data_IF_394524722851
#
_entry.id   IF_394524722851
#
_cell.length_a   1.000
_cell.length_b   1.000
_cell.length_c   1.000
_cell.angle_alpha   90.00
_cell.angle_beta   90.00
_cell.angle_gamma   90.00
#
_symmetry.space_group_name_H-M   'P 1'
#
loop_
_entity.id
_entity.type
_entity.pdbx_description
1 polymer ?
#
# COMPACT_ATOMS: atom_id res chain seq x y z
N UNK A 1 19.00 -12.28 -4.01
CA UNK A 1 18.86 -12.45 -2.77
C UNK A 1 17.81 -11.85 -2.60
N UNK A 2 18.31 -9.80 -2.51
CA UNK A 2 17.24 -8.78 -1.95
C UNK A 2 15.66 -9.05 -2.75
N UNK A 3 15.83 -8.96 -3.86
CA UNK A 3 14.54 -9.35 -5.25
C UNK A 3 13.26 -10.49 -4.65
N UNK A 4 14.35 -11.92 -4.71
CA UNK A 4 13.43 -12.94 -3.94
C UNK A 4 12.77 -12.61 -2.49
N UNK A 5 13.68 -11.98 -1.78
CA UNK A 5 13.16 -11.93 -0.09
C UNK A 5 12.13 -10.45 -0.97
N UNK A 6 11.96 -9.95 -0.60
CA UNK A 6 11.03 -8.95 -1.26
C UNK A 6 9.86 -9.37 -2.17
N UNK A 7 9.71 -10.47 -3.52
CA UNK A 7 9.00 -10.73 -3.65
C UNK A 7 8.14 -12.18 -2.69
N UNK A 8 9.23 -12.73 -2.28
CA UNK A 8 8.24 -14.17 -1.02
C UNK A 8 7.55 -13.07 0.32
N UNK A 9 8.38 -11.61 0.83
CA UNK A 9 7.70 -11.36 1.70
C UNK A 9 6.36 -10.27 1.71
N UNK A 10 5.93 -10.17 0.15
CA UNK A 10 5.08 -8.95 -0.71
C UNK A 10 3.84 -9.69 -0.64
N UNK A 11 4.52 -11.18 -1.20
CA UNK A 11 3.74 -12.39 -1.79
C UNK A 11 2.72 -12.87 -0.32
N UNK A 12 3.38 -13.39 0.87
CA UNK A 12 2.75 -13.27 2.00
C UNK A 12 1.60 -12.38 2.34
N UNK A 13 2.19 -10.96 2.63
CA UNK A 13 1.26 -9.90 2.58
C UNK A 13 -0.07 -9.97 1.28
N UNK A 14 0.04 -10.48 0.44
CA UNK A 14 -0.56 -10.34 -0.85
C UNK A 14 -1.99 -11.68 -0.35
N UNK A 15 -1.46 -12.76 0.37
CA UNK A 15 -2.22 -13.65 0.71
C UNK A 15 -2.73 -13.47 2.04
N UNK A 16 -2.60 -12.38 2.73
CA UNK A 16 -3.12 -11.54 3.75
C UNK A 16 -4.13 -10.74 3.45
N UNK A 17 -4.65 -10.15 2.38
CA UNK A 17 -5.62 -9.34 1.57
C UNK A 17 -6.53 -10.33 0.98
N UNK A 18 -6.33 -11.70 1.26
CA UNK A 18 -7.68 -12.42 0.26
C UNK A 18 -7.76 -13.16 1.51
N UNK A 19 -7.11 -14.14 2.18
CA UNK A 19 -7.30 -14.63 3.15
C UNK A 19 -8.08 -14.02 4.49
N UNK A 20 -7.55 -13.08 5.27
CA UNK A 20 -7.18 -12.46 6.62
C UNK A 20 -9.50 -11.90 6.53
N UNK A 21 -9.98 -11.21 5.41
CA UNK A 21 -11.25 -11.16 5.62
C UNK A 21 -11.98 -11.89 6.04
N UNK A 22 -11.75 -13.19 5.06
CA UNK A 22 -12.56 -13.94 5.06
C UNK A 22 -12.61 -15.06 6.31
N UNK A 23 -11.30 -14.94 7.07
CA UNK A 23 -10.96 -15.78 8.18
C UNK A 23 -11.69 -15.09 9.35
N UNK A 24 -11.81 -13.28 9.43
CA UNK A 24 -12.32 -12.21 10.26
C UNK A 24 -13.67 -12.99 10.14
N UNK A 25 -14.16 -12.95 9.12
CA UNK A 25 -15.78 -13.08 8.93
C UNK A 25 -16.10 -14.43 8.74
N UNK A 26 -15.66 -15.56 8.20
CA UNK A 26 -16.19 -16.98 8.25
C UNK A 26 -15.80 -17.92 9.43
N UNK A 27 -14.23 -18.10 9.62
CA UNK A 27 -13.70 -18.44 10.77
C UNK A 27 -14.17 -17.92 12.33
N UNK A 28 -14.31 -16.50 12.66
CA UNK A 28 -14.33 -16.42 13.59
C UNK A 28 -15.80 -15.23 13.98
N UNK A 29 -16.85 -15.55 12.80
CA UNK A 29 -18.12 -14.86 12.92
C UNK A 29 -17.87 -12.99 12.83
N UNK A 30 -17.15 -12.62 12.43
CA UNK A 30 -16.75 -10.99 12.61
C UNK A 30 -17.61 -10.23 11.66
N UNK A 31 -17.98 -9.02 11.69
CA UNK A 31 -18.36 -8.39 10.90
C UNK A 31 -17.72 -7.88 10.27
N UNK A 32 -18.36 -7.06 8.95
CA UNK A 32 -17.12 -6.14 8.13
C UNK A 32 -16.40 -5.16 8.82
N UNK A 33 -17.20 -4.78 9.94
CA UNK A 33 -16.78 -3.34 10.65
C UNK A 33 -15.20 -4.28 11.26
N UNK A 34 -15.34 -5.63 11.71
CA UNK A 34 -14.08 -6.18 12.45
C UNK A 34 -12.94 -6.43 11.55
N UNK A 35 -13.26 -6.83 10.17
CA UNK A 35 -12.53 -6.70 8.91
C UNK A 35 -11.91 -5.36 8.53
N UNK A 36 -12.50 -4.46 8.72
CA UNK A 36 -11.96 -2.81 8.66
C UNK A 36 -10.88 -2.73 9.79
N UNK A 37 -10.93 -2.57 10.85
CA UNK A 37 -10.55 -2.90 12.07
C UNK A 37 -9.28 -3.77 11.95
N UNK A 38 -9.13 -5.08 11.74
CA UNK A 38 -7.90 -6.09 11.84
C UNK A 38 -7.02 -5.31 10.27
N UNK A 39 -7.52 -5.18 9.09
CA UNK A 39 -6.82 -4.43 8.23
C UNK A 39 -6.49 -3.22 8.75
N UNK A 40 -6.70 -2.20 9.38
CA UNK A 40 -6.96 -0.65 9.56
C UNK A 40 -5.58 -0.75 10.47
N UNK A 41 -5.47 -1.96 11.33
CA UNK A 41 -4.52 -1.71 12.36
C UNK A 41 -3.07 -1.94 12.24
N UNK A 42 -2.87 -2.62 11.11
CA UNK A 42 -1.75 -2.99 10.25
C UNK A 42 -1.17 -1.81 10.17
N UNK A 43 -1.71 -0.70 9.25
CA UNK A 43 -1.48 0.21 8.56
C UNK A 43 -1.43 1.90 9.69
N UNK A 44 -1.97 1.59 10.89
CA UNK A 44 -1.90 2.53 11.95
C UNK A 44 -0.55 2.17 12.76
N UNK A 45 -0.18 0.81 12.96
CA UNK A 45 1.27 0.31 13.27
C UNK A 45 2.33 0.47 12.59
N UNK A 46 1.95 0.24 11.14
CA UNK A 46 2.94 1.36 10.63
C UNK A 46 3.20 2.31 10.31
N UNK A 47 2.30 3.16 10.33
CA UNK A 47 2.57 4.84 10.41
C UNK A 47 3.47 5.31 11.70
N UNK A 48 2.89 4.75 12.96
CA UNK A 48 3.47 4.86 14.46
C UNK A 48 5.25 4.28 14.33
N UNK A 49 4.77 3.70 12.94
CA UNK A 49 6.80 2.89 13.62
C UNK A 49 7.56 2.96 12.64
N UNK A 50 7.29 3.84 11.38
CA UNK A 50 8.14 5.06 10.55
C UNK A 50 9.64 5.58 11.04
N UNK A 51 8.86 6.54 11.62
CA UNK A 51 9.75 7.30 12.39
C UNK A 51 11.31 6.78 13.13
N UNK A 52 10.33 5.43 14.47
CA UNK A 52 11.84 5.02 15.06
C UNK A 52 12.25 3.86 14.11
N UNK A 53 11.72 3.27 13.52
CA UNK A 53 12.26 2.64 12.82
C UNK A 53 13.43 3.10 11.53
N UNK A 54 13.02 4.39 11.02
CA UNK A 54 14.27 5.02 10.38
C UNK A 54 15.56 5.22 11.31
N UNK A 55 15.03 5.58 12.59
CA UNK A 55 16.53 5.44 13.64
C UNK A 55 17.11 4.45 13.68
N UNK A 56 16.26 3.63 13.89
CA UNK A 56 17.00 2.06 14.59
C UNK A 56 17.87 1.49 13.13
N UNK A 57 17.40 1.84 11.99
CA UNK A 57 18.07 1.32 10.72
C UNK A 57 19.51 2.26 11.02
N UNK A 58 19.43 3.43 10.73
CA UNK A 58 20.53 4.34 10.79
C UNK A 58 21.68 4.08 12.16
N UNK A 59 21.06 3.13 13.42
CA UNK A 59 21.48 2.95 14.73
C UNK A 59 22.33 1.36 14.50
N UNK A 60 21.57 0.60 13.78
CA UNK A 60 21.83 -0.72 14.09
C UNK A 60 21.72 -1.43 12.90
N UNK A 61 21.95 -0.98 11.82
CA UNK A 61 21.79 -1.14 10.73
C UNK A 61 20.77 -1.79 9.82
N UNK A 62 20.39 -1.86 8.59
CA UNK A 62 19.23 -2.40 7.76
C UNK A 62 19.28 -3.81 7.72
N UNK A 63 20.11 -4.73 7.52
CA UNK A 63 20.31 -6.52 7.72
C UNK A 63 18.83 -6.70 8.40
N UNK A 64 19.35 -6.29 10.66
CA UNK A 64 18.67 -6.83 11.39
C UNK A 64 16.98 -6.99 10.92
N UNK A 65 16.80 -5.85 10.57
CA UNK A 65 15.28 -5.53 10.10
C UNK A 65 14.81 -6.36 8.68
N UNK A 66 15.68 -6.53 7.96
CA UNK A 66 15.36 -7.33 6.39
C UNK A 66 15.13 -8.60 7.22
N UNK A 67 16.12 -9.56 7.89
CA UNK A 67 15.72 -10.76 8.56
C UNK A 67 14.73 -10.55 9.85
N UNK A 68 14.56 -9.62 10.30
CA UNK A 68 13.93 -9.85 11.72
C UNK A 68 12.43 -9.42 11.25
N UNK A 69 11.71 -8.91 10.32
CA UNK A 69 10.94 -8.66 9.96
C UNK A 69 9.72 -9.75 9.39
N UNK A 70 10.64 -10.44 8.97
CA UNK A 70 10.06 -11.14 8.30
C UNK A 70 9.91 -12.75 9.13
N UNK A 71 10.89 -13.06 9.85
CA UNK A 71 10.65 -13.69 11.11
C UNK A 71 9.53 -13.41 12.21
N UNK A 72 9.19 -11.96 12.26
CA UNK A 72 7.81 -12.01 12.84
C UNK A 72 6.54 -12.49 12.10
N UNK A 73 6.70 -12.00 10.97
CA UNK A 73 5.69 -12.54 9.79
C UNK A 73 5.26 -13.40 10.04
N UNK A 74 6.58 -14.27 9.74
CA UNK A 74 6.52 -15.88 10.19
C UNK A 74 5.91 -16.55 11.69
N UNK A 75 6.73 -15.69 12.57
CA UNK A 75 5.76 -16.00 14.32
C UNK A 75 4.22 -15.86 14.43
N UNK A 76 3.82 -14.29 13.69
CA UNK A 76 2.43 -13.84 13.73
C UNK A 76 1.57 -14.98 12.58
N UNK A 77 2.18 -15.31 11.97
CA UNK A 77 1.56 -16.46 10.48
C UNK A 77 1.29 -17.63 11.62
N UNK A 78 2.06 -18.19 12.60
CA UNK A 78 1.97 -19.80 13.32
C UNK A 78 1.20 -18.92 14.13
N UNK A 79 1.02 -18.06 14.81
CA UNK A 79 0.47 -17.56 16.19
C UNK A 79 -1.63 -17.48 15.68
N UNK A 80 -1.61 -17.15 14.42
CA UNK A 80 -3.22 -17.22 13.75
C UNK A 80 -3.58 -18.62 13.76
N UNK A 81 -3.12 -19.94 13.69
CA UNK A 81 -3.46 -21.43 14.06
C UNK A 81 -4.03 -21.53 15.22
N UNK A 82 -4.13 -21.03 16.43
CA UNK A 82 -4.43 -20.88 17.90
C UNK A 82 -5.73 -19.65 18.03
N UNK A 83 -5.52 -19.02 16.98
CA UNK A 83 -6.60 -17.45 17.32
C UNK A 83 -8.20 -17.79 17.24
N UNK A 84 -8.87 -18.09 18.19
CA UNK A 84 -10.26 -18.12 18.43
C UNK A 84 -10.76 -16.28 18.36
N UNK A 85 -9.75 -15.44 18.51
CA UNK A 85 -10.78 -14.02 18.89
C UNK A 85 -10.10 -12.82 17.94
N UNK A 86 -11.11 -12.00 17.79
CA UNK A 86 -10.88 -10.88 16.86
C UNK A 86 -9.96 -9.99 17.66
N UNK A 87 -9.74 -9.77 19.02
CA UNK A 87 -8.74 -9.13 19.39
C UNK A 87 -7.44 -9.36 19.58
N UNK A 88 -7.24 -10.80 19.03
CA UNK A 88 -6.23 -11.20 19.04
C UNK A 88 -5.74 -11.47 17.51
N UNK A 89 -6.35 -11.54 16.72
CA UNK A 89 -5.90 -11.05 15.29
C UNK A 89 -5.47 -9.39 15.31
N UNK A 90 -6.51 -8.44 15.77
CA UNK A 90 -5.78 -7.11 15.87
C UNK A 90 -5.03 -6.82 16.42
N UNK A 91 -4.47 -7.63 17.21
CA UNK A 91 -2.70 -7.55 18.11
C UNK A 91 -1.97 -7.82 17.40
N UNK A 92 -1.83 -9.49 16.58
CA UNK A 92 -0.94 -9.74 15.59
C UNK A 92 -1.08 -9.00 14.54
N UNK A 93 -2.02 -8.26 13.93
CA UNK A 93 -1.73 -7.58 12.68
C UNK A 93 -1.47 -5.84 12.92
N UNK A 94 -1.25 -5.54 14.15
CA UNK A 94 -0.70 -4.45 14.69
C UNK A 94 1.26 -4.59 14.74
N UNK A 95 1.45 -6.19 15.40
CA UNK A 95 2.63 -6.45 15.09
C UNK A 95 3.40 -6.72 13.39
N UNK A 96 2.60 -7.54 12.69
CA UNK A 96 3.01 -7.34 11.16
C UNK A 96 2.86 -6.02 10.67
N UNK A 97 1.71 -4.93 10.92
CA UNK A 97 2.57 -3.20 10.53
C UNK A 97 3.59 -2.99 11.14
N UNK A 98 4.20 -2.98 11.86
CA UNK A 98 5.87 -2.69 12.49
C UNK A 98 6.16 -3.49 11.48
N UNK A 99 6.24 -4.98 11.40
CA UNK A 99 7.33 -5.92 10.47
C UNK A 99 7.30 -5.42 8.98
N UNK A 100 5.94 -4.83 8.68
CA UNK A 100 5.96 -4.66 6.94
C UNK A 100 6.43 -3.02 6.51
N UNK A 101 6.51 -1.96 8.11
CA UNK A 101 6.94 -1.13 7.40
C UNK A 101 9.13 -0.87 7.65
N UNK A 102 9.46 -2.00 8.90
CA UNK A 102 10.35 -2.20 9.11
C UNK A 102 11.17 -3.32 8.12
N UNK A 103 10.76 -3.94 7.63
CA UNK A 103 11.05 -4.53 6.10
C UNK A 103 11.34 -3.23 4.70
N UNK A 104 9.88 -2.81 4.71
CA UNK A 104 10.12 -1.72 3.10
C UNK A 104 11.23 -1.08 3.57
N UNK A 105 11.27 -0.55 4.27
CA UNK A 105 12.25 0.65 4.80
C UNK A 105 13.57 0.01 4.82
N UNK A 106 14.23 -1.37 5.42
CA UNK A 106 15.35 -1.96 5.04
C UNK A 106 15.60 -2.51 3.33
N UNK A 107 14.55 -3.24 3.07
CA UNK A 107 14.44 -3.45 1.46
C UNK A 107 14.51 -2.01 0.77
N UNK A 108 14.12 -0.89 0.45
CA UNK A 108 14.41 -0.11 -0.10
C UNK A 108 15.75 1.02 0.43
N UNK A 109 15.90 1.26 1.63
CA UNK A 109 17.69 1.28 1.69
C UNK A 109 18.78 0.29 1.13
N UNK A 110 18.44 -0.52 1.60
CA UNK A 110 19.55 -1.70 0.69
C UNK A 110 19.54 -1.67 -0.69
N UNK A 111 18.61 -1.67 -1.29
CA UNK A 111 18.19 -1.44 -2.52
C UNK A 111 18.76 0.14 -3.75
N UNK A 112 18.93 0.71 -2.68
CA UNK A 112 19.57 1.64 -2.80
C UNK A 112 20.92 2.42 -2.70
N UNK A 113 21.21 1.86 -1.84
CA UNK A 113 22.85 2.02 -1.10
C UNK A 113 23.74 0.95 -2.17
N UNK A 114 22.99 -0.58 -3.30
CA UNK A 114 23.82 -0.88 -3.69
C UNK A 114 23.40 -0.47 -4.91
N UNK A 115 23.05 0.20 -5.40
CA UNK A 115 22.57 0.69 -6.54
C UNK A 115 23.83 2.37 -6.58
N UNK A 116 24.83 1.96 -8.26
CA UNK A 116 25.35 2.42 -8.40
C UNK A 116 24.66 3.86 -9.24
N UNK A 117 25.00 4.74 -8.50
CA UNK A 117 24.27 6.21 -8.57
C UNK A 117 23.77 6.59 -10.30
N UNK A 118 24.92 6.16 -11.37
CA UNK A 118 24.19 5.90 -12.93
C UNK A 118 23.12 5.29 -13.16
N UNK A 119 22.93 3.88 -12.41
CA UNK A 119 22.21 2.90 -12.59
C UNK A 119 20.69 2.83 -11.10
N UNK A 120 20.81 3.80 -10.56
CA UNK A 120 19.92 3.32 -9.44
C UNK A 120 18.37 3.41 -10.00
N UNK A 121 18.23 4.25 -10.11
CA UNK A 121 16.56 4.33 -10.94
C UNK A 121 16.16 2.99 -11.58
N UNK A 122 17.41 2.50 -12.84
CA UNK A 122 16.43 1.07 -12.91
C UNK A 122 16.51 -0.14 -11.78
N UNK A 123 17.54 -0.14 -11.06
CA UNK A 123 17.26 -1.15 -9.71
C UNK A 123 16.22 -0.80 -9.06
N UNK A 124 16.04 0.46 -8.40
CA UNK A 124 15.10 0.50 -8.06
C UNK A 124 13.47 0.22 -8.80
N UNK A 125 13.48 -0.21 -9.79
CA UNK A 125 12.66 -0.19 -10.98
C UNK A 125 12.07 -1.62 -10.84
N UNK A 126 13.71 -2.47 -11.10
CA UNK A 126 13.38 -3.64 -11.04
C UNK A 126 13.29 -4.36 -9.90
N UNK A 127 13.74 -3.61 -8.85
CA UNK A 127 12.97 -3.73 -6.98
C UNK A 127 11.57 -3.54 -7.12
N UNK A 128 11.04 -2.44 -7.30
CA UNK A 128 9.73 -2.34 -7.38
C UNK A 128 8.94 -3.78 -8.21
N UNK A 129 9.56 -4.19 -9.21
CA UNK A 129 8.60 -5.29 -9.48
C UNK A 129 8.57 -6.60 -9.14
N UNK A 130 9.52 -6.94 -8.42
CA UNK A 130 9.34 -7.91 -6.99
C UNK A 130 8.42 -7.80 -6.22
N UNK A 131 8.39 -6.36 -5.61
CA UNK A 131 7.87 -5.96 -4.71
C UNK A 131 5.90 -6.11 -5.28
N UNK A 132 5.77 -5.98 -6.25
CA UNK A 132 4.45 -5.41 -6.70
C UNK A 132 3.95 -6.91 -7.23
N UNK A 133 5.14 -7.50 -7.93
CA UNK A 133 4.89 -8.91 -8.45
C UNK A 133 4.10 -9.81 -6.72
N UNK A 134 4.88 -9.60 -5.84
CA UNK A 134 4.17 -10.49 -4.85
C UNK A 134 3.00 -9.91 -4.31
N UNK A 135 2.67 -8.38 -4.35
CA UNK A 135 1.41 -8.07 -4.09
C UNK A 135 -0.21 -8.37 -5.02
N UNK A 136 0.69 -8.97 -6.27
CA UNK A 136 -0.39 -8.80 -7.65
C UNK A 136 -0.37 -10.59 -7.32
N UNK A 137 0.72 -11.70 -7.39
CA UNK A 137 0.28 -12.87 -7.00
C UNK A 137 -0.32 -13.52 -5.85
N UNK A 138 -0.48 -12.39 -4.67
CA UNK A 138 -0.25 -13.45 -3.20
C UNK A 138 -1.78 -13.28 -3.23
N UNK A 139 -2.79 -12.47 -3.75
CA UNK A 139 -4.12 -12.34 -2.94
C UNK A 139 -4.92 -13.75 -3.65
N UNK A 140 -4.23 -14.34 -5.24
CA UNK A 140 -4.95 -15.20 -6.21
C UNK A 140 -4.72 -16.67 -5.20
N UNK A 141 -2.94 -16.54 -5.06
CA UNK A 141 -2.62 -17.62 -4.27
C UNK A 141 -3.03 -17.81 -2.95
N UNK A 142 -3.27 -17.10 -2.12
CA UNK A 142 -4.18 -16.88 -0.48
C UNK A 142 -5.83 -17.58 -0.54
N UNK A 143 -6.51 -16.94 -1.85
CA UNK A 143 -7.89 -17.55 -2.10
C UNK A 143 -7.53 -18.63 -2.57
N UNK A 144 -6.63 -19.49 -3.62
CA UNK A 144 -6.79 -21.02 -3.58
C UNK A 144 -6.24 -21.78 -2.49
N UNK A 145 -5.20 -21.28 -1.16
CA UNK A 145 -5.26 -21.59 -0.16
C UNK A 145 -6.35 -22.09 0.85
N UNK A 146 -7.56 -21.15 0.47
CA UNK A 146 -8.13 -20.80 2.01
C UNK A 146 -9.61 -21.52 1.21
N UNK A 147 -9.30 -22.14 -0.06
CA UNK A 147 -10.53 -22.46 -0.84
C UNK A 147 -11.48 -23.31 -0.24
N UNK A 148 -10.93 -24.43 0.24
CA UNK A 148 -11.53 -25.30 1.47
C UNK A 148 -12.11 -25.02 2.34
N UNK A 149 -12.21 -24.09 2.98
CA UNK A 149 -12.52 -23.35 4.27
C UNK A 149 -11.65 -23.80 5.37
N UNK A 150 -9.76 -23.97 5.00
CA UNK A 150 -9.00 -24.77 5.43
C UNK A 150 -7.99 -23.61 5.71
N UNK A 151 -8.18 -22.58 6.74
CA UNK A 151 -7.42 -21.09 7.02
C UNK A 151 -6.44 -21.62 7.65
N UNK A 152 -5.69 -22.73 7.83
CA UNK A 152 -4.71 -22.98 8.59
C UNK A 152 -3.51 -23.50 8.06
N UNK A 153 -3.61 -23.68 6.84
CA UNK A 153 -3.23 -24.49 5.65
C UNK A 153 -2.46 -22.17 4.95
N UNK A 154 -3.37 -21.94 4.78
CA UNK A 154 -2.94 -20.43 4.52
C UNK A 154 -1.58 -20.00 5.66
N UNK A 155 -2.24 -19.97 6.77
CA UNK A 155 -1.46 -19.67 7.75
C UNK A 155 0.12 -20.16 7.74
N UNK A 156 0.02 -21.54 7.97
CA UNK A 156 1.60 -22.33 7.50
C UNK A 156 2.23 -22.41 6.50
N UNK A 157 1.73 -21.76 5.15
CA UNK A 157 2.42 -21.59 3.89
C UNK A 157 2.88 -19.94 4.46
N UNK A 158 2.19 -18.87 4.62
CA UNK A 158 2.47 -18.02 5.26
C UNK A 158 3.90 -17.71 6.01
N UNK A 159 3.99 -18.33 6.89
CA UNK A 159 4.85 -18.96 8.17
C UNK A 159 6.04 -19.14 7.44
N UNK A 160 5.74 -20.63 6.62
CA UNK A 160 7.10 -20.98 6.15
C UNK A 160 7.61 -20.24 4.49
N UNK A 161 7.14 -19.59 4.06
CA UNK A 161 7.27 -18.37 3.21
C UNK A 161 8.54 -17.13 3.53
N UNK A 162 7.63 -16.58 4.87
CA UNK A 162 7.89 -15.85 5.63
C UNK A 162 9.51 -16.42 6.55
N UNK A 163 9.69 -17.39 7.18
CA UNK A 163 10.55 -18.15 7.23
C UNK A 163 12.10 -17.83 6.14
N UNK A 164 11.19 -18.72 5.31
CA UNK A 164 11.85 -18.86 4.11
C UNK A 164 13.00 -17.40 3.61
N UNK A 165 12.02 -16.53 3.43
CA UNK A 165 12.68 -14.80 3.18
C UNK A 165 13.27 -14.20 4.50
N UNK A 166 13.13 -14.70 5.42
CA UNK A 166 14.23 -14.29 7.14
C UNK A 166 15.75 -15.17 6.64
N UNK A 167 15.38 -16.01 6.59
CA UNK A 167 16.58 -17.16 6.02
C UNK A 167 17.45 -16.46 5.11
N UNK A 168 16.92 -16.17 4.08
CA UNK A 168 17.81 -15.96 2.85
C UNK A 168 18.05 -14.04 3.22
N UNK A 169 17.60 -13.58 3.80
CA UNK A 169 17.60 -12.79 4.06
C UNK A 169 19.31 -11.89 4.68
N UNK A 170 19.70 -13.42 5.77
CA UNK A 170 20.86 -13.82 6.34
C UNK A 170 22.00 -13.26 5.18
N UNK A 171 21.74 -13.87 4.04
CA UNK A 171 22.74 -14.12 2.70
C UNK A 171 22.83 -12.24 2.20
N UNK A 172 21.99 -11.37 2.68
CA UNK A 172 22.13 -10.14 2.41
C UNK A 172 23.20 -9.29 3.24
N UNK A 173 24.41 -9.20 2.12
CA UNK A 173 25.26 -8.08 3.23
C UNK A 173 24.48 -6.66 3.94
N UNK A 174 25.27 -6.37 5.61
CA UNK A 174 25.05 -5.03 5.83
C UNK A 174 25.20 -4.07 4.85
N UNK A 175 24.70 -3.04 4.36
CA UNK A 175 25.03 -1.69 3.71
C UNK A 175 25.63 -0.73 4.49
N UNK A 176 25.17 0.00 5.83
CA UNK A 176 25.17 0.83 6.43
C UNK A 176 27.15 0.93 6.82
N UNK A 177 27.22 1.94 6.32
CA UNK A 177 28.16 2.99 6.38
C UNK A 177 28.73 3.35 7.68
N UNK A 178 30.07 2.78 8.22
CA UNK A 178 30.35 2.75 9.69
C UNK A 178 30.32 4.33 10.29
N UNK A 179 29.69 4.73 10.83
CA UNK A 179 30.18 6.74 11.51
C UNK A 179 28.64 7.45 10.98
N UNK A 180 28.06 7.46 9.92
CA UNK A 180 27.11 8.00 10.34
C UNK A 180 25.56 7.92 10.70
N UNK A 181 25.80 8.67 12.29
CA UNK A 181 24.58 9.32 12.99
C UNK A 181 24.40 10.44 12.36
N UNK A 182 23.43 10.98 11.63
CA UNK A 182 22.69 11.96 11.31
C UNK A 182 21.50 12.15 12.56
N UNK A 183 21.61 12.77 13.04
CA UNK A 183 20.74 13.32 14.30
C UNK A 183 19.66 14.20 13.36
N UNK A 184 18.23 13.73 13.19
CA UNK A 184 17.19 14.18 11.98
C UNK A 184 16.31 13.97 13.02
N UNK A 185 15.53 15.74 13.24
CA UNK A 185 14.49 16.28 14.00
C UNK A 185 13.15 15.42 13.79
N UNK A 186 12.61 15.18 14.45
CA UNK A 186 11.35 14.12 14.46
C UNK A 186 10.43 15.05 13.96
N UNK A 187 9.74 15.46 12.65
CA UNK A 187 8.63 16.01 12.24
C UNK A 187 7.64 14.89 11.56
N UNK A 188 6.73 14.20 12.01
CA UNK A 188 5.58 14.13 11.31
C UNK A 188 5.19 14.32 9.84
N UNK A 189 5.34 16.16 10.35
CA UNK A 189 4.85 17.03 8.63
C UNK A 189 5.57 17.71 8.17
N UNK A 190 5.97 17.32 7.20
CA UNK A 190 6.47 18.62 6.08
C UNK A 190 5.63 19.25 5.41
N UNK A 191 5.58 20.60 5.59
CA UNK A 191 4.48 21.45 4.79
C UNK A 191 4.62 21.49 3.51
N UNK A 192 5.47 21.05 2.43
CA UNK A 192 5.63 20.84 1.03
C UNK A 192 4.47 19.64 0.92
N UNK A 193 5.04 18.51 1.89
CA UNK A 193 3.99 17.14 1.76
C UNK A 193 2.42 17.29 2.06
N UNK A 194 1.78 18.42 2.37
CA UNK A 194 0.29 18.78 2.96
C UNK A 194 -0.60 18.52 1.36
N UNK A 195 -0.61 19.20 0.61
CA UNK A 195 -1.45 19.24 -0.24
C UNK A 195 -1.08 18.17 -1.20
N UNK A 196 -0.12 17.64 -1.81
CA UNK A 196 -0.50 15.98 -2.02
C UNK A 196 -0.35 15.13 -1.73
N UNK A 197 -0.15 15.33 -0.02
CA UNK A 197 -0.33 14.16 0.96
C UNK A 197 -1.94 13.91 1.01
N UNK A 198 -2.32 15.09 0.96
CA UNK A 198 -3.99 15.08 1.58
C UNK A 198 -4.33 14.25 0.02
N UNK A 199 -4.49 14.97 -1.15
CA UNK A 199 -4.61 14.13 -2.31
C UNK A 199 -4.59 12.79 -2.36
N UNK A 200 -2.81 11.95 -1.54
CA UNK A 200 -3.10 10.97 -1.87
C UNK A 200 -3.68 9.93 -0.66
N UNK A 201 -4.00 10.51 0.28
CA UNK A 201 -5.13 10.42 1.41
C UNK A 201 -6.34 9.70 1.24
N UNK A 202 -6.34 11.17 0.17
CA UNK A 202 -7.80 10.35 -0.32
C UNK A 202 -8.46 9.31 -0.93
N UNK A 203 -6.94 8.85 -1.94
CA UNK A 203 -6.99 8.30 -3.15
C UNK A 203 -6.63 6.91 -2.09
N UNK A 204 -5.97 6.78 -0.76
CA UNK A 204 -5.70 5.73 -0.29
C UNK A 204 -6.74 5.11 0.44
N UNK A 205 -7.67 6.06 0.67
CA UNK A 205 -9.39 5.43 1.32
C UNK A 205 -9.85 4.26 -0.03
N UNK A 206 -9.28 4.50 -1.12
CA UNK A 206 -10.26 3.37 -2.10
C UNK A 206 -9.44 2.36 -2.16
N UNK A 207 -7.94 2.81 -2.24
CA UNK A 207 -6.88 1.40 -2.27
C UNK A 207 -7.20 0.64 -1.19
N UNK A 208 -7.79 1.24 0.08
CA UNK A 208 -7.92 0.18 1.29
C UNK A 208 -9.21 -0.41 0.90
N UNK A 209 -10.12 0.29 0.35
CA UNK A 209 -11.43 -0.56 0.18
C UNK A 209 -11.68 -1.69 -1.14
N UNK A 210 -10.30 -1.48 -1.92
CA UNK A 210 -10.13 -2.71 -2.91
C UNK A 210 -9.59 -3.76 -2.43
N UNK A 211 -8.61 -3.08 -1.39
CA UNK A 211 -7.40 -4.71 -0.72
C UNK A 211 -7.95 -5.15 0.25
N UNK A 212 -8.70 -4.37 0.93
CA UNK A 212 -9.40 -5.20 2.25
C UNK A 212 -10.67 -5.75 2.12
N UNK A 213 -11.59 -5.45 1.47
CA UNK A 213 -12.85 -5.83 0.91
C UNK A 213 -12.87 -6.57 -0.28
N UNK A 214 -12.08 -6.84 -1.20
CA UNK A 214 -12.44 -7.56 -2.58
C UNK A 214 -12.78 -8.78 -2.45
N UNK A 215 -12.61 -9.68 -1.42
CA UNK A 215 -13.23 -11.37 -1.41
C UNK A 215 -14.44 -10.99 -0.74
N UNK A 216 -14.88 -10.07 0.00
CA UNK A 216 -16.56 -10.20 0.56
C UNK A 216 -17.18 -9.36 -0.41
N UNK A 217 -16.74 -8.11 -0.94
CA UNK A 217 -17.31 -7.06 -2.18
C UNK A 217 -17.56 -7.92 -3.31
N UNK A 218 -16.81 -9.22 -4.17
CA UNK A 218 -16.89 -10.00 -5.10
C UNK A 218 -18.34 -10.92 -4.75
N UNK A 219 -18.00 -11.54 -3.57
CA UNK A 219 -19.27 -12.78 -3.11
C UNK A 219 -20.88 -11.79 -2.95
N UNK A 220 -20.54 -10.40 -2.53
CA UNK A 220 -21.84 -9.44 -2.62
C UNK A 220 -22.72 -8.94 -3.92
N UNK A 221 -21.68 -9.17 -5.14
CA UNK A 221 -21.97 -8.87 -6.46
C UNK A 221 -22.24 -9.74 -7.09
N UNK A 222 -21.88 -10.88 -6.91
CA UNK A 222 -21.92 -12.79 -7.35
C UNK A 222 -21.12 -13.09 -8.05
N UNK A 223 -20.07 -12.78 -7.76
CA UNK A 223 -18.73 -13.30 -8.23
C UNK A 223 -18.08 -14.29 -7.44
N UNK A 224 -17.74 -15.39 -8.68
CA UNK A 224 -17.34 -16.32 -7.73
C UNK A 224 -15.78 -16.47 -6.71
N UNK A 225 -15.21 -15.62 -7.48
CA UNK A 225 -13.49 -15.42 -6.95
C UNK A 225 -13.28 -13.81 -6.87
N UNK A 226 -12.52 -13.46 -5.89
CA UNK A 226 -11.85 -11.71 -6.02
C UNK A 226 -10.38 -11.82 -6.80
N UNK A 227 -9.93 -13.39 -6.94
CA UNK A 227 -8.84 -12.98 -7.42
C UNK A 227 -8.55 -12.62 -9.00
N UNK A 228 -9.62 -12.75 -9.82
CA UNK A 228 -9.61 -11.80 -11.32
C UNK A 228 -9.40 -10.16 -10.45
N UNK A 229 -10.50 -9.77 -9.41
CA UNK A 229 -10.52 -8.46 -9.51
C UNK A 229 -8.50 -7.83 -8.75
N UNK A 230 -8.39 -8.57 -7.73
CA UNK A 230 -6.80 -8.25 -8.06
C UNK A 230 -6.21 -8.43 -9.19
N UNK A 231 -5.98 -9.11 -9.75
CA UNK A 231 -5.22 -9.51 -11.08
C UNK A 231 -5.54 -8.09 -12.06
N UNK A 232 -7.02 -8.19 -12.30
CA UNK A 232 -7.25 -6.68 -13.04
C UNK A 232 -6.44 -5.37 -12.37
N UNK A 233 -6.24 -5.29 -10.61
CA UNK A 233 -5.83 -4.30 -10.06
C UNK A 233 -4.40 -4.45 -10.58
N UNK A 234 -3.79 -5.14 -10.52
CA UNK A 234 -1.91 -5.30 -10.79
C UNK A 234 -1.49 -5.30 -12.00
N UNK A 235 -2.70 -5.93 -13.53
CA UNK A 235 -2.53 -5.67 -14.76
C UNK A 235 -2.57 -3.94 -15.10
N UNK A 236 -3.64 -3.72 -14.37
CA UNK A 236 -3.91 -1.83 -14.71
C UNK A 236 -2.56 -0.95 -14.12
N UNK A 237 -2.32 -1.52 -12.93
CA UNK A 237 -1.09 -0.71 -12.41
C UNK A 237 0.01 -0.91 -13.03
N UNK A 238 0.16 -2.02 -13.50
CA UNK A 238 1.77 -2.06 -14.52
C UNK A 238 1.84 -2.00 -15.94
N UNK A 239 0.45 -1.96 -16.60
CA UNK A 239 0.31 -1.16 -17.94
C UNK A 239 0.00 0.30 -18.10
N UNK A 240 -0.43 0.77 -16.96
CA UNK A 240 -0.41 2.56 -16.87
C UNK A 240 0.47 2.93 -16.49
N UNK A 241 1.58 2.39 -15.49
CA UNK A 241 3.08 3.14 -15.32
C UNK A 241 4.13 2.29 -15.91
N UNK A 242 3.91 1.55 -17.06
CA UNK A 242 4.50 1.22 -18.25
C UNK A 242 4.54 2.30 -19.50
N UNK A 243 3.05 2.65 -19.75
CA UNK A 243 2.53 3.42 -20.85
C UNK A 243 2.96 4.70 -20.34
N UNK A 244 2.87 4.99 -19.25
CA UNK A 244 2.97 6.88 -18.72
C UNK A 244 4.25 7.15 -18.06
N UNK A 245 5.32 6.06 -18.07
CA UNK A 245 6.74 6.11 -17.87
C UNK A 245 7.17 7.37 -18.01
N UNK A 246 6.90 8.41 -19.10
CA UNK A 246 8.11 9.35 -19.42
C UNK A 246 6.88 10.37 -19.75
N UNK A 247 5.84 10.10 -19.25
CA UNK A 247 4.91 11.80 -19.07
C UNK A 247 4.35 12.41 -18.52
N UNK A 248 4.83 11.53 -17.29
CA UNK A 248 5.14 13.29 -15.86
C UNK A 248 6.25 13.89 -16.52
N UNK A 249 7.23 13.57 -16.78
CA UNK A 249 8.46 14.50 -17.10
C UNK A 249 8.59 15.24 -18.19
N UNK A 250 7.54 14.60 -19.12
CA UNK A 250 7.29 15.30 -20.28
C UNK A 250 6.38 16.62 -20.20
N UNK A 251 5.33 16.00 -19.68
CA UNK A 251 3.64 17.06 -19.50
C UNK A 251 3.42 17.61 -17.87
N UNK A 252 4.61 17.36 -16.81
CA UNK A 252 4.35 17.83 -15.73
C UNK A 252 3.88 17.09 -14.73
N UNK A 253 3.91 16.95 -13.73
CA UNK A 253 3.86 16.21 -12.58
C UNK A 253 2.06 16.06 -12.49
N UNK A 254 1.50 17.70 -12.38
CA UNK A 254 -0.19 17.86 -11.83
C UNK A 254 -0.54 17.67 -13.36
N UNK A 255 -0.54 17.46 -14.31
CA UNK A 255 -0.79 16.92 -16.01
C UNK A 255 -0.92 15.67 -15.91
N UNK A 256 -0.30 14.60 -14.81
CA UNK A 256 -0.45 13.36 -14.58
C UNK A 256 -1.27 12.99 -13.47
N UNK A 257 -1.30 13.34 -12.25
CA UNK A 257 -1.78 13.77 -11.23
C UNK A 257 -3.34 13.72 -11.06
N UNK A 258 -3.51 14.69 -11.85
CA UNK A 258 -5.26 14.78 -12.17
C UNK A 258 -6.22 14.34 -12.96
N UNK A 259 -6.06 13.78 -13.92
CA UNK A 259 -6.54 13.23 -14.78
C UNK A 259 -6.30 11.51 -14.17
N UNK A 260 -5.30 11.15 -13.78
CA UNK A 260 -5.23 10.02 -12.47
C UNK A 260 -6.03 9.77 -11.11
N UNK A 261 -6.55 10.85 -10.85
CA UNK A 261 -7.46 11.29 -9.55
C UNK A 261 -8.93 11.52 -10.49
N UNK A 262 -9.19 11.74 -11.37
CA UNK A 262 -10.61 11.89 -12.61
C UNK A 262 -10.98 10.17 -12.28
N UNK A 263 -9.99 9.56 -12.76
CA UNK A 263 -10.07 8.40 -13.33
C UNK A 263 -10.26 6.92 -12.18
N UNK A 264 -9.54 7.66 -10.61
CA UNK A 264 -9.84 6.91 -9.54
C UNK A 264 -10.91 7.61 -8.91
N UNK A 265 -11.30 8.49 -8.98
CA UNK A 265 -13.22 8.59 -8.68
C UNK A 265 -14.19 8.23 -9.17
N UNK A 266 -13.79 7.89 -10.80
CA UNK A 266 -14.91 7.47 -11.57
C UNK A 266 -14.77 6.34 -11.48
N UNK A 267 -13.81 4.88 -10.98
CA UNK A 267 -13.41 3.66 -10.53
C UNK A 267 -14.29 3.49 -9.13
N UNK A 268 -14.31 4.62 -8.60
CA UNK A 268 -14.79 4.30 -7.06
C UNK A 268 -16.31 4.62 -7.45
N UNK A 269 -16.49 5.13 -8.08
CA UNK A 269 -18.21 5.68 -8.44
C UNK A 269 -18.42 4.11 -9.22
N UNK A 270 -17.95 3.37 -9.91
CA UNK A 270 -18.32 1.88 -10.68
C UNK A 270 -18.08 0.87 -9.69
N UNK A 271 -17.91 1.22 -8.79
CA UNK A 271 -17.73 -0.08 -7.63
C UNK A 271 -18.73 0.28 -6.57
N UNK A 272 -19.53 1.91 -6.46
CA UNK A 272 -20.28 1.64 -5.82
C UNK A 272 -21.82 1.30 -6.09
N UNK A 273 -21.79 1.63 -7.75
CA UNK A 273 -22.93 0.59 -8.46
C UNK A 273 -23.48 -0.97 -7.78
N UNK A 274 -22.06 -1.70 -7.74
CA UNK A 274 -22.31 -3.17 -6.95
C UNK A 274 -22.72 -3.83 -8.09
N UNK A 275 -22.12 -4.17 -9.18
CA UNK A 275 -22.50 -5.32 -9.78
C UNK A 275 -20.96 -5.77 -11.00
N UNK A 276 -21.68 -7.25 -10.95
CA UNK A 276 -19.85 -8.02 -12.02
C UNK A 276 -19.40 -7.29 -13.07
N UNK A 277 -20.09 -6.19 -13.87
CA UNK A 277 -19.48 -5.79 -14.80
C UNK A 277 -18.67 -4.74 -14.34
N UNK A 278 -19.43 -3.27 -13.26
CA UNK A 278 -18.93 -2.29 -13.44
C UNK A 278 -18.20 -2.74 -12.32
N UNK A 279 -17.98 -3.60 -11.47
CA UNK A 279 -16.54 -3.60 -10.50
C UNK A 279 -15.51 -4.25 -11.23
N UNK A 280 -15.25 -4.61 -12.74
CA UNK A 280 -13.67 -5.09 -12.95
C UNK A 280 -13.50 -3.69 -13.67
N UNK A 281 -14.73 -2.71 -14.31
CA UNK A 281 -13.93 -1.61 -15.19
C UNK A 281 -13.91 -0.81 -14.16
N UNK A 282 -14.74 -0.74 -12.54
CA UNK A 282 -14.42 0.24 -11.76
C UNK A 282 -12.93 0.16 -11.09
N UNK A 283 -12.42 -1.28 -10.76
CA UNK A 283 -11.35 -2.05 -10.12
C UNK A 283 -9.89 -1.08 -11.31
N UNK A 284 -10.34 -1.60 -12.70
CA UNK A 284 -9.47 -1.13 -13.75
C UNK A 284 -8.74 0.18 -13.77
N UNK A 285 -10.16 0.93 -13.33
CA UNK A 285 -10.05 2.60 -14.10
C UNK A 285 -9.31 3.24 -12.48
N UNK A 286 -10.00 2.38 -11.50
CA UNK A 286 -8.91 3.19 -10.02
C UNK A 286 -7.78 2.91 -10.00
N UNK A 287 -7.31 2.00 -10.46
CA UNK A 287 -5.84 1.37 -10.42
C UNK A 287 -4.79 1.70 -11.14
N UNK A 288 -5.36 2.26 -12.18
CA UNK A 288 -4.71 3.08 -13.80
C UNK A 288 -4.45 4.58 -12.81
N UNK A 289 -5.95 4.77 -12.09
CA UNK A 289 -5.57 6.38 -11.66
C UNK A 289 -4.86 6.35 -11.00
N UNK A 290 -4.48 5.42 -9.76
CA UNK A 290 -3.98 5.29 -8.60
C UNK A 290 -2.48 4.91 -8.61
N UNK A 291 -2.23 3.98 -9.57
CA UNK A 291 -0.48 4.20 -10.26
C UNK A 291 -0.67 5.42 -10.66
N UNK A 292 -0.60 6.55 -11.30
CA UNK A 292 -0.59 8.25 -11.94
C UNK A 292 -0.49 8.97 -10.62
N UNK A 293 -1.57 8.67 -9.41
CA UNK A 293 -1.02 9.61 -8.93
C UNK A 293 -0.15 9.14 -7.44
N UNK A 294 -0.02 8.04 -6.74
CA UNK A 294 1.54 8.01 -6.17
C UNK A 294 2.56 8.73 -6.35
N UNK A 295 3.08 8.10 -7.92
CA UNK A 295 4.45 8.84 -8.46
C UNK A 295 4.32 10.15 -8.78
N UNK A 296 3.59 10.57 -9.29
CA UNK A 296 3.32 12.16 -10.07
C UNK A 296 3.29 12.96 -8.88
N UNK A 297 2.40 12.71 -7.67
CA UNK A 297 2.28 13.67 -6.23
C UNK A 297 4.14 13.34 -5.37
N UNK A 298 4.37 12.26 -5.36
CA UNK A 298 5.73 11.80 -4.81
C UNK A 298 6.75 12.76 -5.43
N UNK A 299 6.67 13.02 -6.39
CA UNK A 299 7.96 13.44 -7.59
C UNK A 299 7.65 15.33 -7.51
N UNK A 300 6.21 15.36 -7.25
CA UNK A 300 5.55 16.86 -6.88
C UNK A 300 6.27 17.24 -5.51
N UNK A 301 5.84 16.54 -4.80
CA UNK A 301 6.89 17.08 -3.38
C UNK A 301 8.32 16.86 -3.00
N UNK A 302 9.32 16.16 -3.49
CA UNK A 302 10.44 16.21 -4.19
C UNK A 302 10.81 17.59 -4.43
N UNK A 303 10.13 17.90 -5.51
CA UNK A 303 10.51 19.10 -6.35
C UNK A 303 10.13 20.44 -5.76
N UNK A 304 9.77 20.18 -4.44
CA UNK A 304 9.13 21.56 -3.71
C UNK A 304 10.39 21.54 -2.64
N UNK A 305 11.34 20.80 -2.73
CA UNK A 305 12.05 21.14 -1.31
C UNK A 305 13.45 20.90 -1.63
N UNK A 306 14.61 21.39 -0.82
CA UNK A 306 16.05 21.07 -1.18
C UNK A 306 16.58 19.66 -0.83
N UNK A 307 17.32 19.18 -1.74
CA UNK A 307 17.75 18.12 -1.49
C UNK A 307 17.80 17.11 0.33
N UNK A 308 18.46 18.11 1.08
CA UNK A 308 18.83 17.98 2.54
C UNK A 308 17.23 17.37 3.18
N UNK A 309 15.94 18.28 2.77
CA UNK A 309 14.89 17.67 2.95
C UNK A 309 14.01 16.84 2.35
N UNK A 310 14.66 16.09 1.50
CA UNK A 310 13.41 15.35 0.18
C UNK A 310 13.14 13.87 1.23
N UNK A 311 13.86 13.12 2.28
CA UNK A 311 13.67 12.81 2.62
C UNK A 311 12.57 12.40 3.63
N UNK A 312 12.57 14.01 5.08
CA UNK A 312 11.78 14.39 5.50
C UNK A 312 10.38 14.34 4.57
N UNK A 313 10.64 15.37 3.81
CA UNK A 313 9.02 15.54 2.91
C UNK A 313 8.38 14.30 2.43
N UNK A 314 9.02 13.59 1.65
CA UNK A 314 8.84 12.35 1.11
C UNK A 314 8.06 11.33 2.66
N UNK A 315 8.77 11.09 3.57
CA UNK A 315 8.47 10.09 4.66
C UNK A 315 6.71 10.73 4.91
N UNK A 316 7.19 12.35 5.64
CA UNK A 316 5.43 12.85 5.40
C UNK A 316 4.37 12.48 4.51
N UNK A 317 4.75 12.78 3.13
CA UNK A 317 4.19 12.40 2.10
C UNK A 317 3.44 11.18 2.22
N UNK A 318 4.63 10.11 2.58
CA UNK A 318 3.87 8.22 2.54
C UNK A 318 3.11 7.83 3.81
N UNK A 319 3.21 8.83 5.96
CA UNK A 319 2.51 9.03 5.83
C UNK A 319 0.92 9.00 5.94
N UNK A 320 0.28 10.55 4.90
CA UNK A 320 -0.64 10.12 4.45
C UNK A 320 -1.24 9.33 3.60
N UNK A 321 -0.56 8.51 3.04
CA UNK A 321 -1.32 6.95 2.78
C UNK A 321 -1.39 5.95 3.66
N UNK A 322 -0.68 6.06 4.54
CA UNK A 322 -0.85 5.35 5.82
C UNK A 322 -1.87 5.42 6.78
N UNK A 323 -2.30 6.62 6.59
CA UNK A 323 -3.41 7.25 7.02
C UNK A 323 -4.52 7.00 6.57
N UNK A 324 -4.69 7.77 5.53
CA UNK A 324 -5.31 7.30 4.19
C UNK A 324 -6.07 5.48 4.20
N UNK A 325 -4.92 4.87 4.26
CA UNK A 325 -5.22 3.24 4.28
C UNK A 325 -5.77 2.91 5.28
N UNK A 326 -5.41 2.99 6.55
CA UNK A 326 -5.61 2.49 8.26
C UNK A 326 -6.93 3.52 8.26
N UNK A 327 -7.29 4.49 8.13
CA UNK A 327 -8.64 5.44 8.38
C UNK A 327 -9.94 4.85 7.26
N UNK A 328 -9.35 4.53 6.12
CA UNK A 328 -10.37 3.98 4.72
C UNK A 328 -10.93 2.69 5.25
N UNK A 329 -9.65 1.38 5.39
CA UNK A 329 -9.99 0.04 5.48
C UNK A 329 -11.51 0.16 6.69
N UNK A 330 -10.97 0.84 8.30
CA UNK A 330 -12.15 1.23 9.02
C UNK A 330 -13.56 1.83 8.88
N UNK A 331 -13.37 3.11 7.94
CA UNK A 331 -14.18 3.73 7.20
C UNK A 331 -15.29 2.59 6.71
N UNK A 332 -14.73 2.30 5.86
CA UNK A 332 -15.49 1.22 4.49
C UNK A 332 -16.06 0.39 5.30
N UNK A 333 -15.36 -0.65 6.12
CA UNK A 333 -15.74 -1.75 6.82
C UNK A 333 -16.77 -1.18 7.96
N UNK A 334 -16.70 -0.32 8.27
CA UNK A 334 -18.24 0.09 9.25
C UNK A 334 -19.12 0.39 8.39
N UNK A 335 -18.91 0.96 7.25
CA UNK A 335 -20.02 1.57 6.18
C UNK A 335 -20.81 -0.02 5.61
N UNK A 336 -19.69 0.00 5.31
CA UNK A 336 -19.75 -1.92 4.16
C UNK A 336 -20.99 -2.52 5.51
N UNK A 337 -20.81 -2.92 6.51
CA UNK A 337 -21.39 -3.22 7.95
C UNK A 337 -23.00 -3.09 7.29
N UNK A 338 -22.98 -1.31 7.78
CA UNK A 338 -24.08 -0.86 8.20
C UNK A 338 -25.19 -0.44 6.90
N UNK A 339 -24.72 -0.22 5.89
CA UNK A 339 -25.75 0.66 4.60
C UNK A 339 -24.72 -0.59 3.10
N UNK A 340 -23.66 -1.52 3.96
CA UNK A 340 -23.30 -2.39 2.01
C UNK A 340 -22.57 -1.79 1.69
N UNK A 341 -21.83 -2.70 0.52
CA UNK A 341 -20.52 -1.74 -0.12
C UNK A 341 -20.89 -0.77 -1.17
N UNK A 342 -22.61 -0.55 -1.63
CA UNK A 342 -22.86 0.91 -2.61
C UNK A 342 -22.65 2.07 -1.84
N UNK A 343 -23.01 2.07 -0.80
CA UNK A 343 -22.49 3.28 0.48
C UNK A 343 -20.97 3.66 0.57
N UNK A 344 -20.65 2.25 1.06
CA UNK A 344 -18.85 2.10 1.61
C UNK A 344 -18.20 2.15 0.63
N UNK A 345 -18.26 2.49 -0.68
CA UNK A 345 -17.38 2.79 -2.16
C UNK A 345 -17.69 4.09 -2.38
N UNK A 346 -18.85 4.92 -2.33
CA UNK A 346 -19.40 5.76 -2.20
C UNK A 346 -18.69 7.15 -2.09
N UNK A 347 -18.26 6.68 -0.65
CA UNK A 347 -17.38 7.89 0.28
C UNK A 347 -15.87 7.77 -0.21
N UNK A 348 -15.07 6.85 -0.45
CA UNK A 348 -13.34 6.88 -1.51
C UNK A 348 -14.16 7.58 -2.42
N UNK A 349 -14.95 7.40 -3.15
CA UNK A 349 -15.33 8.28 -4.62
C UNK A 349 -15.48 10.19 -4.49
N UNK A 350 -16.19 10.33 -3.44
CA UNK A 350 -16.84 11.39 -2.63
C UNK A 350 -15.42 12.25 -2.39
N UNK A 351 -14.17 11.50 -1.65
CA UNK A 351 -13.20 11.44 -1.52
C UNK A 351 -11.92 11.73 -1.97
N UNK A 352 -12.03 11.04 -3.86
CA UNK A 352 -11.16 11.13 -4.91
C UNK A 352 -11.54 12.84 -5.09
N UNK A 353 -12.98 12.86 -5.76
CA UNK A 353 -13.46 14.47 -6.24
C UNK A 353 -12.97 15.55 -5.31
N UNK A 354 -13.10 15.26 -4.05
CA UNK A 354 -12.21 16.59 -3.13
C UNK A 354 -10.69 16.78 -3.86
N UNK A 355 -9.99 15.42 -3.88
CA UNK A 355 -8.70 15.23 -4.14
C UNK A 355 -8.78 16.15 -5.62
N UNK A 356 -9.87 15.78 -6.53
CA UNK A 356 -9.99 16.68 -7.93
C UNK A 356 -9.41 17.91 -7.74
N UNK A 357 -10.82 18.04 -6.84
CA UNK A 357 -10.87 19.42 -6.51
C UNK A 357 -9.64 20.74 -6.02
N UNK A 358 -8.89 19.66 -4.85
CA UNK A 358 -7.70 20.10 -4.39
C UNK A 358 -6.70 20.40 -5.31
N UNK A 359 -6.19 19.42 -6.34
CA UNK A 359 -5.34 19.69 -7.30
C UNK A 359 -6.05 21.13 -8.51
N UNK A 360 -6.98 21.35 -8.56
CA UNK A 360 -7.55 22.17 -9.86
C UNK A 360 -6.85 23.25 -9.13
N UNK A 361 -6.90 23.63 -7.79
CA UNK A 361 -6.55 25.06 -6.97
C UNK A 361 -4.90 24.93 -7.55
N UNK A 362 -4.34 23.91 -7.04
CA UNK A 362 -2.92 23.79 -6.93
C UNK A 362 -1.94 23.87 -8.40
N UNK A 363 -3.08 24.05 -9.40
CA UNK A 363 -2.83 23.96 -10.83
C UNK A 363 -3.23 25.49 -11.19
N UNK A 364 -4.28 25.79 -10.87
CA UNK A 364 -4.77 27.38 -11.15
C UNK A 364 -3.68 28.74 -10.42
N UNK A 365 -3.41 28.01 -9.24
CA UNK A 365 -2.05 28.86 -8.31
C UNK A 365 -0.79 28.96 -8.85
N UNK A 366 -0.50 27.50 -9.64
CA UNK A 366 0.88 28.03 -10.64
C UNK A 366 1.03 28.53 -12.21
N UNK A 367 -0.74 28.61 -12.58
CA UNK A 367 -0.55 28.95 -13.73
C UNK A 367 -0.64 30.32 -13.62
N UNK A 368 -0.99 30.65 -12.30
CA UNK A 368 -0.96 32.66 -11.96
C UNK A 368 0.32 32.83 -11.71
N UNK A 369 1.50 32.32 -11.13
CA UNK A 369 2.64 32.74 -10.39
C UNK A 369 3.83 32.42 -12.30
N UNK A 370 3.20 31.63 -13.32
CA UNK A 370 4.52 31.44 -14.32
C UNK A 370 3.25 32.24 -15.43
N UNK A 371 2.28 33.08 -15.66
CA UNK A 371 2.05 33.98 -16.46
C UNK A 371 1.02 33.46 -17.39
N UNK A 372 1.03 31.96 -17.59
CA UNK A 372 0.48 31.45 -18.63
C UNK A 372 -1.57 31.27 -18.06
N UNK A 373 -2.25 31.40 -18.95
CA UNK A 373 -3.29 31.23 -18.80
C UNK A 373 -3.75 29.81 -19.03
N UNK A 374 -4.67 29.15 -18.04
CA UNK A 374 -4.94 27.74 -18.26
C UNK A 374 -5.94 27.65 -19.44
N UNK A 375 -5.55 26.75 -20.73
CA UNK A 375 -6.24 26.22 -21.42
C UNK A 375 -7.07 25.15 -21.59
#
# INVERSE_FOLDING_TARGET
VLCAVTLAHFTVMGVYLSALPLFVTDALGGSRASVGISVGSFSISALLSRPPIGRALDRWGRRPFLVGAPALIALTSVALLVVDSIPAVIGLRFLQGFAGAAFYTAAVTIATDLAPQQRRAEIITVFSLFLYGGIAAGPAFGEYLVRSGDFDRAWVVCGVIALGAALAGLLVSETRAVGETVERPLRFLHPASVSPGLVLMFAATGYAAITSFAPLYARSVGLSSSAALYAVFAISVVVVRVATRKLADRRGRLAVAFPGTIAAAVGMVLLAIAQPTTAYIGVALYAGGFALIFPALMALTADRVPDRERGEALGSFTAFFDVGSGAGSYTVGALAGAFGFSVAFAVPAALCAVGVAVLGRTREASARTTGQTPA
#
